data_IF_154634927913
#
_entry.id   IF_154634927913
#
_cell.length_a   1.000
_cell.length_b   1.000
_cell.length_c   1.000
_cell.angle_alpha   90.00
_cell.angle_beta   90.00
_cell.angle_gamma   90.00
#
_symmetry.space_group_name_H-M   'P 1'
#
loop_
_entity.id
_entity.type
_entity.pdbx_description
1 polymer ?
#
# COMPACT_ATOMS: atom_id res chain seq x y z
N UNK A 1 -27.90 -14.22 -0.96
CA UNK A 1 -26.58 -13.47 -0.87
C UNK A 1 -25.77 -12.84 -0.11
N UNK A 2 -24.83 -12.97 0.56
CA UNK A 2 -23.69 -12.65 1.69
C UNK A 2 -24.47 -11.27 2.30
N UNK A 3 -24.71 -11.28 3.82
CA UNK A 3 -25.24 -9.97 4.68
C UNK A 3 -23.97 -9.41 4.82
N UNK A 4 -23.59 -8.33 4.16
CA UNK A 4 -22.29 -7.31 4.72
C UNK A 4 -22.87 -6.36 5.83
N UNK A 5 -22.50 -7.41 7.06
CA UNK A 5 -22.67 -6.02 8.67
C UNK A 5 -21.90 -6.49 9.06
N UNK A 6 -21.01 -5.44 9.30
CA UNK A 6 -19.73 -5.17 10.20
C UNK A 6 -19.91 -4.82 11.58
N UNK A 7 -21.37 -4.74 12.44
CA UNK A 7 -21.65 -4.71 13.39
C UNK A 7 -21.74 -6.41 14.39
N UNK A 8 -21.05 -7.13 13.68
CA UNK A 8 -20.80 -8.62 13.87
C UNK A 8 -19.58 -8.21 14.73
N UNK A 9 -18.47 -7.08 14.08
CA UNK A 9 -17.15 -7.75 14.14
C UNK A 9 -16.68 -7.15 16.14
N UNK A 10 -17.96 -6.70 16.76
CA UNK A 10 -18.04 -6.03 17.79
C UNK A 10 -18.34 -7.61 19.07
N UNK A 11 -18.66 -8.32 18.38
CA UNK A 11 -19.18 -9.85 19.06
C UNK A 11 -17.87 -10.71 18.80
N UNK A 12 -16.91 -10.28 18.05
CA UNK A 12 -14.99 -11.06 17.83
C UNK A 12 -14.51 -10.59 18.86
N UNK A 13 -14.13 -11.77 20.06
CA UNK A 13 -12.84 -12.25 20.44
C UNK A 13 -11.57 -11.86 20.23
N UNK A 14 -10.83 -10.65 20.12
CA UNK A 14 -9.82 -10.54 19.48
C UNK A 14 -8.70 -11.49 20.71
N UNK A 15 -7.66 -11.46 20.15
CA UNK A 15 -6.64 -12.28 20.70
C UNK A 15 -5.57 -11.32 20.92
N UNK A 16 -4.98 -11.51 22.18
CA UNK A 16 -3.67 -10.98 22.36
C UNK A 16 -2.62 -9.97 22.03
N UNK A 17 -2.47 -10.50 20.51
CA UNK A 17 -1.70 -10.11 19.58
C UNK A 17 -2.15 -9.37 18.67
N UNK A 18 -3.56 -9.77 18.04
CA UNK A 18 -4.23 -8.31 17.70
C UNK A 18 -4.09 -6.94 18.80
N UNK A 19 -4.44 -7.90 19.90
CA UNK A 19 -4.58 -6.55 20.85
C UNK A 19 -3.60 -5.64 21.01
N UNK A 20 -2.51 -6.31 21.08
CA UNK A 20 -0.89 -5.33 21.58
C UNK A 20 -0.79 -5.14 20.21
N UNK A 21 -0.89 -5.67 18.87
CA UNK A 21 -0.82 -4.71 17.79
C UNK A 21 -1.51 -3.12 17.64
N UNK A 22 -2.74 -3.23 17.72
CA UNK A 22 -3.53 -2.38 17.85
C UNK A 22 -3.23 -1.41 18.76
N UNK A 23 -2.81 -1.59 20.12
CA UNK A 23 -1.96 -0.75 21.18
C UNK A 23 -1.13 0.23 20.58
N UNK A 24 -0.19 -0.73 20.07
CA UNK A 24 1.43 -0.46 19.27
C UNK A 24 0.82 0.77 18.46
N UNK A 25 0.43 0.23 17.58
CA UNK A 25 -0.32 1.35 16.26
C UNK A 25 -0.60 2.61 17.10
N UNK A 26 -1.43 2.63 17.84
CA UNK A 26 -1.80 3.72 18.52
C UNK A 26 -1.14 4.64 19.39
N UNK A 27 -0.13 3.90 19.86
CA UNK A 27 0.68 4.70 20.55
C UNK A 27 1.67 5.55 19.31
N UNK A 28 1.77 5.14 17.95
CA UNK A 28 2.56 5.30 17.06
C UNK A 28 1.89 6.50 16.50
N UNK A 29 0.79 6.25 16.47
CA UNK A 29 -0.12 7.54 15.79
C UNK A 29 -0.09 8.50 16.63
N UNK A 30 -0.06 8.64 17.90
CA UNK A 30 0.14 9.55 18.73
C UNK A 30 1.72 10.48 18.76
N UNK A 31 2.38 9.68 18.62
CA UNK A 31 3.86 10.16 18.53
C UNK A 31 4.11 10.85 16.70
N UNK A 32 3.10 10.32 16.28
CA UNK A 32 3.68 11.02 14.75
C UNK A 32 3.02 12.55 14.20
N UNK A 33 1.94 12.67 15.77
CA UNK A 33 1.59 14.16 15.64
C UNK A 33 2.38 15.18 15.96
N UNK A 34 3.77 14.48 17.12
CA UNK A 34 5.22 15.53 17.24
C UNK A 34 5.41 15.48 16.22
N UNK A 35 6.24 14.28 15.33
CA UNK A 35 7.24 14.28 14.24
C UNK A 35 6.44 14.98 13.37
N UNK A 36 5.50 15.40 13.14
CA UNK A 36 4.60 16.13 11.88
C UNK A 36 4.77 17.58 12.30
N UNK A 37 4.97 18.14 13.05
CA UNK A 37 5.03 19.45 13.23
C UNK A 37 6.26 20.01 13.52
N UNK A 38 7.16 19.36 14.06
CA UNK A 38 8.95 19.73 13.74
C UNK A 38 10.01 19.33 12.69
N UNK A 39 9.50 19.26 11.60
CA UNK A 39 10.30 18.81 10.25
C UNK A 39 9.72 18.93 8.98
N UNK A 40 8.66 19.84 8.66
CA UNK A 40 8.63 19.74 7.32
C UNK A 40 9.40 19.72 5.81
N UNK A 41 10.34 20.18 6.33
CA UNK A 41 11.37 19.91 4.65
C UNK A 41 11.51 18.13 4.28
N UNK A 42 11.84 18.03 5.85
CA UNK A 42 12.45 16.71 5.40
C UNK A 42 11.21 15.55 5.25
N UNK A 43 10.51 15.81 5.88
CA UNK A 43 8.56 14.62 5.64
C UNK A 43 8.91 15.26 4.03
N UNK A 44 8.69 16.20 3.43
CA UNK A 44 8.33 16.36 2.03
C UNK A 44 8.90 15.29 1.20
N UNK A 45 10.18 15.48 1.67
CA UNK A 45 11.44 14.35 0.55
C UNK A 45 10.81 13.14 1.30
N UNK A 46 10.58 12.41 1.89
CA UNK A 46 9.87 11.30 2.28
C UNK A 46 8.44 11.25 1.48
N UNK A 47 7.75 12.30 1.75
CA UNK A 47 6.78 12.02 1.02
C UNK A 47 6.73 11.65 -0.71
N UNK A 48 7.66 12.25 -1.46
CA UNK A 48 8.15 12.14 -3.19
C UNK A 48 8.16 10.77 -3.06
N UNK A 49 9.73 10.13 -1.96
CA UNK A 49 10.10 8.94 -2.23
C UNK A 49 9.21 7.72 -1.69
N UNK A 50 8.13 7.73 -1.00
CA UNK A 50 7.31 7.12 -0.79
C UNK A 50 6.10 6.96 -2.05
N UNK A 51 6.12 8.11 -3.11
CA UNK A 51 4.76 8.02 -3.71
C UNK A 51 5.50 7.20 -4.83
N UNK A 52 6.64 7.64 -4.88
CA UNK A 52 7.75 6.73 -6.22
C UNK A 52 7.25 5.04 -5.89
N UNK A 53 7.85 4.59 -4.70
CA UNK A 53 7.94 3.27 -4.24
C UNK A 53 6.52 2.47 -4.00
N UNK A 54 5.37 3.41 -3.51
CA UNK A 54 4.33 2.73 -3.69
C UNK A 54 3.71 2.59 -5.01
N UNK A 55 3.87 3.62 -5.62
CA UNK A 55 3.58 3.43 -7.77
C UNK A 55 4.43 2.37 -7.92
N UNK A 56 5.56 1.74 -7.61
CA UNK A 56 6.36 0.82 -8.28
C UNK A 56 5.90 -0.50 -7.46
N UNK A 57 6.01 -0.59 -6.50
CA UNK A 57 5.90 -1.71 -5.65
C UNK A 57 4.28 -2.16 -6.01
N UNK A 58 3.46 -1.52 -6.02
CA UNK A 58 2.15 -1.84 -6.23
C UNK A 58 1.69 -2.18 -6.97
N UNK A 59 1.91 -1.94 -8.76
CA UNK A 59 2.20 -2.10 -10.03
C UNK A 59 2.85 -3.62 -10.02
N UNK A 60 4.24 -3.77 -9.36
CA UNK A 60 5.19 -4.94 -9.76
C UNK A 60 4.48 -6.13 -8.73
N UNK A 61 3.69 -5.88 -7.66
CA UNK A 61 2.82 -6.98 -6.96
C UNK A 61 1.90 -7.59 -7.93
N UNK A 62 1.59 -6.87 -8.89
CA UNK A 62 0.39 -7.61 -10.54
C UNK A 62 1.50 -8.09 -11.23
N UNK A 63 2.61 -7.26 -11.24
CA UNK A 63 3.67 -7.99 -12.43
C UNK A 63 3.40 -7.12 -13.93
N UNK A 64 3.33 -6.07 -13.35
CA UNK A 64 3.73 -4.75 -14.32
C UNK A 64 4.59 -4.03 -13.64
N UNK A 65 5.41 -4.01 -14.81
CA UNK A 65 6.89 -3.42 -14.34
C UNK A 65 7.46 -2.90 -15.53
N UNK A 66 8.65 -1.52 -15.21
CA UNK A 66 8.69 -0.59 -15.85
C UNK A 66 10.76 -0.68 -15.52
N UNK A 67 11.26 0.26 -16.43
CA UNK A 67 12.81 0.20 -15.55
C UNK A 67 12.84 1.15 -14.61
N UNK A 68 13.77 1.00 -13.38
CA UNK A 68 13.64 2.49 -12.23
C UNK A 68 13.47 3.86 -12.71
N UNK A 69 14.66 3.92 -13.73
CA UNK A 69 14.56 5.37 -14.43
C UNK A 69 13.16 5.54 -15.24
N UNK A 70 12.36 4.79 -15.78
CA UNK A 70 11.02 5.14 -16.20
C UNK A 70 10.40 5.26 -15.09
N UNK A 71 10.39 4.42 -14.11
CA UNK A 71 9.58 4.34 -12.84
C UNK A 71 9.82 6.15 -12.22
N UNK A 72 10.75 6.81 -12.02
CA UNK A 72 11.09 8.23 -11.62
C UNK A 72 10.70 8.85 -12.57
N UNK A 73 10.78 8.81 -13.23
CA UNK A 73 10.44 9.92 -14.82
C UNK A 73 8.92 9.91 -14.79
N UNK A 74 8.28 8.70 -15.42
CA UNK A 74 6.90 8.67 -14.89
C UNK A 74 6.42 9.64 -13.59
N UNK A 75 6.73 9.34 -12.41
CA UNK A 75 6.40 9.88 -11.17
C UNK A 75 6.48 11.47 -11.17
N UNK A 76 7.51 11.75 -11.50
CA UNK A 76 8.41 13.13 -11.98
C UNK A 76 6.90 13.80 -12.67
N UNK A 77 5.87 12.95 -13.60
CA UNK A 77 5.65 13.94 -14.53
C UNK A 77 6.47 14.34 -15.87
N UNK A 78 7.90 13.76 -15.83
CA UNK A 78 8.82 14.26 -16.87
C UNK A 78 8.70 13.54 -18.30
N UNK A 79 7.77 12.38 -18.90
CA UNK A 79 7.74 11.57 -19.58
C UNK A 79 6.24 11.15 -19.90
N UNK A 80 5.83 10.82 -21.37
CA UNK A 80 4.76 10.33 -21.20
C UNK A 80 4.78 8.58 -20.99
N UNK A 81 3.68 7.65 -20.54
CA UNK A 81 3.79 6.42 -20.99
C UNK A 81 3.75 5.63 -22.30
N UNK A 82 4.51 4.59 -22.22
CA UNK A 82 5.37 4.04 -24.02
C UNK A 82 4.20 3.27 -23.87
N UNK A 83 4.02 2.00 -23.43
CA UNK A 83 3.44 0.86 -23.30
C UNK A 83 2.71 0.86 -22.48
N UNK A 84 1.69 -0.34 -22.16
CA UNK A 84 0.32 -0.71 -21.26
C UNK A 84 0.73 -0.56 -19.63
N UNK A 85 2.23 -1.47 -19.23
CA UNK A 85 3.04 -1.29 -18.17
C UNK A 85 2.52 0.04 -17.84
N UNK A 86 3.76 1.22 -18.28
CA UNK A 86 3.58 2.57 -17.85
C UNK A 86 2.19 3.13 -17.97
N UNK A 87 0.91 3.04 -18.33
CA UNK A 87 -0.17 3.45 -18.76
C UNK A 87 -0.74 3.19 -17.46
N UNK A 88 -1.06 1.92 -17.03
CA UNK A 88 -1.23 1.18 -15.99
C UNK A 88 -0.36 1.97 -14.54
N UNK A 89 0.70 2.07 -14.73
CA UNK A 89 1.69 2.76 -13.66
C UNK A 89 1.85 4.03 -13.40
N UNK A 90 1.52 4.64 -14.30
CA UNK A 90 1.05 6.60 -14.58
C UNK A 90 -0.57 6.59 -13.82
N UNK A 91 -1.20 5.81 -14.28
CA UNK A 91 -3.15 5.42 -13.50
C UNK A 91 -2.62 5.60 -12.15
N UNK A 92 -2.10 4.42 -12.01
CA UNK A 92 -1.89 4.41 -10.15
C UNK A 92 -0.97 5.41 -9.51
N UNK A 93 -0.02 6.27 -10.00
CA UNK A 93 0.33 7.55 -10.05
C UNK A 93 -0.81 8.59 -9.34
N UNK A 94 -1.39 8.53 -10.71
CA UNK A 94 -1.98 9.36 -10.30
C UNK A 94 -3.59 9.53 -9.50
N UNK A 95 -4.27 8.63 -9.58
CA UNK A 95 -4.63 8.16 -8.21
C UNK A 95 -4.32 7.59 -6.87
N UNK A 96 -3.16 7.68 -6.65
CA UNK A 96 -2.21 7.54 -5.06
C UNK A 96 -2.13 9.37 -4.50
N UNK A 97 -1.79 9.86 -5.43
CA UNK A 97 -1.52 11.53 -5.62
C UNK A 97 -3.09 11.81 -5.26
N UNK A 98 -3.81 12.07 -6.38
CA UNK A 98 -5.40 12.23 -5.80
C UNK A 98 -5.86 11.74 -4.04
N UNK A 99 -5.72 10.28 -3.57
CA UNK A 99 -5.63 10.42 -2.43
C UNK A 99 -4.71 11.54 -1.53
N UNK A 100 -3.54 11.38 -1.51
CA UNK A 100 -2.57 11.91 -0.84
C UNK A 100 -3.17 13.47 -0.79
N UNK A 101 -3.90 14.06 -1.60
CA UNK A 101 -4.34 15.32 -1.51
C UNK A 101 -5.28 15.80 -1.22
N UNK A 102 -6.79 14.80 -1.36
CA UNK A 102 -7.60 14.95 -0.93
C UNK A 102 -8.87 13.96 -0.62
N UNK A 103 -7.80 12.92 0.44
CA UNK A 103 -8.28 12.22 1.12
C UNK A 103 -9.57 12.24 2.22
N UNK A 104 -9.42 13.33 2.35
CA UNK A 104 -10.75 14.00 3.68
C UNK A 104 -12.11 14.22 2.54
N UNK A 105 -12.52 14.30 1.59
CA UNK A 105 -12.91 14.73 0.76
C UNK A 105 -13.74 13.83 -0.42
N UNK A 106 -12.65 12.31 -0.04
CA UNK A 106 -14.00 11.46 -0.77
C UNK A 106 -14.26 10.84 -0.16
N UNK A 107 -15.62 10.62 -0.02
CA UNK A 107 -16.14 9.73 0.71
C UNK A 107 -16.04 8.25 0.29
N UNK A 108 -16.58 6.98 1.68
CA UNK A 108 -16.51 5.58 0.85
C UNK A 108 -18.38 5.17 0.44
N UNK A 109 -18.16 5.79 -0.69
CA UNK A 109 -18.89 5.68 -1.60
C UNK A 109 -18.69 4.52 -3.18
N UNK A 110 -19.38 3.76 -3.44
CA UNK A 110 -19.25 2.99 -5.08
C UNK A 110 -18.91 4.00 -5.80
N UNK A 111 -19.72 4.70 -6.28
CA UNK A 111 -19.69 6.41 -7.28
C UNK A 111 -18.03 6.70 -7.07
N UNK A 112 -17.41 7.08 -6.05
CA UNK A 112 -15.96 7.45 -5.84
C UNK A 112 -14.98 6.50 -6.17
N UNK A 113 -15.55 4.83 -5.62
CA UNK A 113 -14.94 3.63 -5.62
C UNK A 113 -14.70 3.68 -7.26
N UNK A 114 -15.56 3.79 -8.12
CA UNK A 114 -16.04 3.91 -9.36
C UNK A 114 -14.51 5.43 -10.14
N UNK A 115 -14.55 6.12 -9.67
CA UNK A 115 -14.02 7.40 -9.87
C UNK A 115 -12.47 6.90 -9.75
N UNK A 116 -12.19 6.52 -8.72
CA UNK A 116 -10.82 6.25 -8.32
C UNK A 116 -10.19 5.11 -9.35
N UNK A 117 -11.23 4.22 -9.36
CA UNK A 117 -10.73 2.89 -10.91
C UNK A 117 -10.86 3.89 -12.43
N UNK A 118 -11.31 4.95 -12.48
CA UNK A 118 -11.28 5.13 -13.53
C UNK A 118 -10.07 6.26 -13.85
N UNK A 119 -9.75 6.81 -12.96
CA UNK A 119 -8.16 7.55 -12.64
C UNK A 119 -6.92 5.97 -13.05
N UNK A 120 -7.23 5.48 -12.24
CA UNK A 120 -6.41 4.17 -11.84
C UNK A 120 -6.46 3.38 -13.94
N UNK A 121 -7.22 3.89 -14.60
CA UNK A 121 -7.23 3.34 -15.95
C UNK A 121 -7.48 4.54 -17.00
N UNK A 122 -6.91 5.68 -16.46
CA UNK A 122 -7.23 7.02 -17.34
C UNK A 122 -6.37 6.87 -18.97
N UNK A 123 -5.22 6.15 -18.59
CA UNK A 123 -4.01 6.52 -19.50
C UNK A 123 -4.52 4.97 -20.60
N UNK A 124 -5.44 3.66 -20.16
CA UNK A 124 -5.85 2.99 -21.18
C UNK A 124 -6.35 3.06 -22.58
N UNK A 125 -6.07 2.37 -23.06
CA UNK A 125 -7.57 2.20 -24.33
C UNK A 125 -8.66 1.07 -24.21
N UNK A 126 -8.42 0.75 -23.32
CA UNK A 126 -9.27 -0.26 -22.62
C UNK A 126 -10.75 -0.44 -22.14
N UNK A 127 -11.03 0.63 -21.88
CA UNK A 127 -12.45 1.30 -22.00
C UNK A 127 -12.80 1.05 -20.60
N UNK A 128 -12.12 -0.01 -19.95
CA UNK A 128 -12.37 -0.49 -18.26
C UNK A 128 -12.88 0.49 -16.97
N UNK A 129 -11.97 1.82 -16.96
CA UNK A 129 -12.21 1.96 -16.28
C UNK A 129 -13.32 2.67 -15.90
N UNK A 130 -13.69 2.91 -14.28
CA UNK A 130 -14.70 3.65 -13.60
C UNK A 130 -16.23 2.20 -14.05
N UNK A 131 -15.46 1.29 -14.66
CA UNK A 131 -16.95 0.49 -14.36
C UNK A 131 -17.03 -0.80 -13.62
N UNK A 132 -18.27 -1.52 -13.07
CA UNK A 132 -17.99 -2.48 -12.62
C UNK A 132 -17.34 -3.81 -13.41
N UNK A 133 -17.43 -5.04 -13.24
CA UNK A 133 -17.15 -6.33 -14.70
C UNK A 133 -18.47 -6.57 -14.78
N UNK A 134 -18.44 -6.98 -15.76
CA UNK A 134 -19.34 -7.09 -16.66
C UNK A 134 -19.29 -8.76 -17.05
N UNK A 135 -18.43 -9.79 -16.93
CA UNK A 135 -17.89 -11.01 -17.00
C UNK A 135 -18.20 -11.63 -15.91
N UNK A 136 -18.06 -12.70 -15.61
CA UNK A 136 -17.59 -13.77 -14.31
C UNK A 136 -15.68 -13.13 -14.31
N UNK A 137 -15.34 -13.43 -13.38
CA UNK A 137 -13.76 -13.65 -12.98
C UNK A 137 -13.69 -14.55 -11.97
N UNK A 138 -12.73 -15.17 -12.03
CA UNK A 138 -11.85 -15.94 -11.10
C UNK A 138 -10.63 -15.86 -10.50
N UNK A 139 -10.23 -16.48 -9.42
CA UNK A 139 -8.92 -16.22 -8.53
C UNK A 139 -8.50 -17.43 -8.78
N UNK A 140 -7.29 -17.31 -9.73
CA UNK A 140 -6.83 -18.84 -10.07
C UNK A 140 -5.74 -18.85 -9.59
N UNK A 141 -4.75 -20.31 -9.08
CA UNK A 141 -3.55 -20.47 -8.51
C UNK A 141 -3.01 -21.71 -9.95
N UNK A 142 -2.16 -21.14 -9.77
CA UNK A 142 -1.09 -21.85 -11.25
C UNK A 142 -0.18 -23.09 -10.12
N UNK A 143 -0.54 -24.37 -10.06
CA UNK A 143 0.24 -25.37 -9.24
C UNK A 143 1.84 -25.70 -9.99
N UNK A 144 2.73 -26.13 -9.36
CA UNK A 144 3.86 -26.59 -9.79
C UNK A 144 3.93 -26.84 -10.72
N UNK A 145 2.94 -28.12 -11.28
CA UNK A 145 2.84 -29.08 -12.26
C UNK A 145 2.13 -27.96 -13.59
N UNK A 146 1.85 -26.64 -13.40
CA UNK A 146 1.22 -25.83 -14.32
C UNK A 146 -0.27 -25.91 -14.85
N UNK A 147 -0.72 -26.85 -13.94
CA UNK A 147 -2.12 -26.25 -13.81
C UNK A 147 -3.23 -25.65 -13.18
N UNK A 148 -3.89 -24.78 -13.70
CA UNK A 148 -4.60 -24.09 -13.38
C UNK A 148 -6.15 -24.27 -12.53
N UNK A 149 -5.97 -23.98 -11.32
CA UNK A 149 -6.90 -24.54 -10.42
C UNK A 149 -7.66 -22.85 -10.08
N UNK A 150 -9.25 -23.04 -10.35
CA UNK A 150 -10.20 -21.98 -9.62
C UNK A 150 -9.93 -22.12 -8.14
N UNK A 151 -9.10 -20.76 -7.29
CA UNK A 151 -8.69 -20.83 -5.86
C UNK A 151 -10.18 -20.46 -5.06
N UNK A 152 -10.71 -19.25 -6.00
CA UNK A 152 -11.80 -18.70 -5.56
C UNK A 152 -12.69 -18.12 -6.14
N UNK A 153 -14.72 -18.26 -6.12
CA UNK A 153 -14.97 -17.26 -7.16
C UNK A 153 -15.68 -16.51 -6.52
N UNK A 154 -15.55 -15.07 -7.16
CA UNK A 154 -15.89 -13.95 -6.52
C UNK A 154 -17.57 -13.59 -6.88
N UNK A 155 -18.11 -12.71 -6.25
CA UNK A 155 -19.50 -12.28 -6.73
C UNK A 155 -19.94 -12.74 -8.08
N UNK A 156 -21.42 -13.03 -8.26
CA UNK A 156 -21.54 -12.96 -9.65
C UNK A 156 -21.61 -10.99 -10.13
N UNK A 157 -21.08 -10.80 -11.34
CA UNK A 157 -21.50 -9.54 -11.88
C UNK A 157 -22.91 -8.54 -12.04
N UNK A 158 -23.93 -9.19 -11.66
CA UNK A 158 -25.21 -8.90 -11.66
C UNK A 158 -25.68 -8.19 -10.03
N UNK A 159 -24.69 -9.43 -9.00
CA UNK A 159 -25.04 -8.88 -7.50
C UNK A 159 -23.49 -8.15 -7.51
N UNK A 160 -22.50 -7.71 -8.42
CA UNK A 160 -21.46 -6.18 -7.57
C UNK A 160 -21.82 -5.30 -7.14
N UNK A 161 -22.86 -4.74 -8.16
CA UNK A 161 -23.09 -3.17 -7.78
C UNK A 161 -23.50 -3.49 -6.35
N UNK A 162 -24.54 -4.16 -6.09
CA UNK A 162 -25.26 -4.27 -4.38
C UNK A 162 -24.04 -4.22 -3.33
N UNK A 163 -23.23 -5.39 -3.70
CA UNK A 163 -22.36 -5.29 -2.82
C UNK A 163 -21.46 -4.74 -2.13
N UNK A 164 -21.24 -4.13 -3.31
CA UNK A 164 -20.03 -2.76 -2.84
C UNK A 164 -20.92 -1.46 -2.16
N UNK A 165 -22.37 -1.18 -2.53
CA UNK A 165 -23.03 -0.49 -2.22
C UNK A 165 -22.69 -0.55 -0.35
N UNK A 166 -23.37 -1.83 0.07
CA UNK A 166 -23.53 -3.12 1.28
C UNK A 166 -22.07 -2.70 1.94
N UNK A 167 -21.58 -2.88 1.25
CA UNK A 167 -19.89 -2.82 1.90
C UNK A 167 -19.72 -1.42 2.61
N UNK A 168 -20.29 -0.41 1.76
CA UNK A 168 -19.59 1.00 2.22
C UNK A 168 -20.58 1.63 2.94
N UNK A 169 -22.05 0.96 2.87
CA UNK A 169 -22.86 1.53 4.27
C UNK A 169 -22.58 1.17 5.28
N UNK A 170 -22.57 -0.05 5.44
CA UNK A 170 -21.65 -0.94 6.48
C UNK A 170 -20.80 0.03 7.37
N UNK A 171 -19.70 -0.09 6.54
CA UNK A 171 -18.09 0.55 6.97
C UNK A 171 -18.58 1.85 7.21
N UNK A 172 -19.68 2.71 6.43
CA UNK A 172 -19.58 4.70 6.61
C UNK A 172 -20.77 4.12 8.40
N UNK A 173 -21.44 3.37 8.43
CA UNK A 173 -22.01 3.21 9.78
C UNK A 173 -21.41 2.99 10.82
N UNK A 174 -20.65 1.74 10.90
CA UNK A 174 -19.75 1.34 12.19
C UNK A 174 -18.69 2.51 12.21
N UNK A 175 -18.42 2.97 11.27
CA UNK A 175 -17.45 4.07 11.36
C UNK A 175 -18.05 5.22 12.11
N UNK A 176 -19.12 5.72 11.60
CA UNK A 176 -19.89 6.57 12.36
C UNK A 176 -19.98 6.19 13.80
N UNK A 177 -20.39 5.25 14.23
CA UNK A 177 -20.16 4.76 15.57
C UNK A 177 -19.38 4.68 16.37
N UNK A 178 -17.96 4.83 15.92
CA UNK A 178 -16.98 4.82 17.05
C UNK A 178 -16.84 3.69 17.74
N UNK A 179 -17.48 2.31 17.36
CA UNK A 179 -17.42 1.35 18.39
C UNK A 179 -16.66 0.11 17.78
N UNK A 180 -16.34 0.26 16.70
CA UNK A 180 -14.85 -0.69 16.30
C UNK A 180 -13.88 -0.26 16.01
N UNK A 181 -12.68 -0.32 16.25
CA UNK A 181 -11.53 0.18 15.93
C UNK A 181 -11.70 0.66 14.17
N UNK A 182 -10.73 0.81 13.70
CA UNK A 182 -10.49 1.52 12.70
C UNK A 182 -9.56 0.35 12.04
N UNK A 183 -8.31 0.23 12.87
CA UNK A 183 -7.29 -1.29 12.56
C UNK A 183 -8.09 -2.41 12.16
N UNK A 184 -9.45 -2.63 12.50
CA UNK A 184 -10.18 -4.16 12.67
C UNK A 184 -11.78 -3.69 11.54
N UNK A 185 -11.90 -2.18 11.67
CA UNK A 185 -12.73 -2.44 10.29
C UNK A 185 -12.11 -1.89 8.95
N UNK A 186 -11.37 -1.63 8.97
CA UNK A 186 -10.56 -1.29 7.56
C UNK A 186 -10.18 -2.86 6.85
N UNK A 187 -9.42 -3.85 7.49
CA UNK A 187 -8.76 -4.82 7.02
C UNK A 187 -10.14 -5.65 6.89
N UNK A 188 -11.29 -5.63 7.41
CA UNK A 188 -12.41 -6.13 6.97
C UNK A 188 -13.21 -5.67 5.99
N UNK A 189 -12.72 -4.51 5.97
CA UNK A 189 -13.50 -3.95 4.31
C UNK A 189 -12.81 -4.13 2.98
N UNK A 190 -11.66 -4.18 3.50
CA UNK A 190 -10.41 -4.49 2.22
C UNK A 190 -11.01 -5.84 1.79
N UNK A 191 -10.76 -7.26 2.76
CA UNK A 191 -11.31 -8.44 2.71
C UNK A 191 -12.46 -8.53 1.75
N UNK A 192 -13.97 -7.69 2.08
CA UNK A 192 -15.22 -8.33 1.66
C UNK A 192 -14.14 -7.60 -0.43
N UNK A 193 -13.76 -6.21 0.37
CA UNK A 193 -13.99 -5.58 -1.58
C UNK A 193 -13.31 -6.94 -2.20
N UNK A 194 -12.00 -7.56 -1.96
CA UNK A 194 -11.36 -8.19 -3.04
C UNK A 194 -11.75 -9.77 -2.47
N UNK A 195 -12.95 -10.54 -1.86
CA UNK A 195 -13.70 -11.30 -2.33
C UNK A 195 -14.74 -10.98 -3.42
N UNK A 196 -15.18 -10.25 -3.37
CA UNK A 196 -16.57 -9.43 -4.02
C UNK A 196 -15.90 -9.48 -5.86
N UNK A 197 -14.37 -9.00 -5.62
CA UNK A 197 -13.86 -8.48 -6.78
C UNK A 197 -14.68 -7.94 -7.80
N UNK A 198 -14.61 -6.49 -7.70
CA UNK A 198 -15.33 -5.72 -8.48
C UNK A 198 -15.29 -5.42 -10.15
N UNK A 199 -14.43 -5.69 -10.12
CA UNK A 199 -13.42 -4.49 -11.95
C UNK A 199 -13.22 -6.54 -12.63
N UNK A 200 -13.27 -5.64 -13.76
CA UNK A 200 -12.75 -6.59 -14.51
C UNK A 200 -10.91 -7.18 -14.48
N UNK A 201 -10.63 -5.63 -13.77
CA UNK A 201 -8.88 -5.36 -13.55
C UNK A 201 -8.85 -4.95 -12.65
N UNK A 202 -7.57 -5.16 -12.39
CA UNK A 202 -7.10 -3.40 -11.25
C UNK A 202 -7.71 -3.68 -10.08
N UNK A 203 -8.39 -4.98 -9.38
CA UNK A 203 -9.21 -5.70 -7.95
C UNK A 203 -7.51 -5.27 -6.79
N UNK A 204 -6.60 -5.71 -7.21
CA UNK A 204 -5.47 -5.99 -6.02
C UNK A 204 -5.19 -4.14 -6.03
N UNK A 205 -4.83 -3.69 -7.51
CA UNK A 205 -4.35 -2.16 -7.08
C UNK A 205 -5.53 -1.40 -6.27
N UNK A 206 -6.75 -1.70 -6.64
CA UNK A 206 -7.70 -0.80 -6.00
C UNK A 206 -7.79 -1.10 -4.81
N UNK A 207 -7.92 -2.28 -4.11
CA UNK A 207 -7.46 -2.72 -2.76
C UNK A 207 -6.64 -1.81 -1.99
N UNK A 208 -5.32 -1.99 -2.06
CA UNK A 208 -4.38 -0.81 -1.81
C UNK A 208 -4.23 0.64 -1.31
N UNK A 209 -4.53 1.08 -3.20
CA UNK A 209 -5.54 2.42 -3.01
C UNK A 209 -6.71 2.74 -1.75
N UNK A 210 -7.43 1.92 -1.65
CA UNK A 210 -8.59 1.66 -0.70
C UNK A 210 -8.02 1.97 0.70
N UNK A 211 -7.20 0.83 0.79
CA UNK A 211 -6.40 0.50 2.02
C UNK A 211 -5.49 1.86 2.61
N UNK A 212 -5.11 2.42 1.51
CA UNK A 212 -4.15 3.66 1.77
C UNK A 212 -5.36 5.17 2.42
N UNK A 213 -6.23 5.10 1.27
CA UNK A 213 -7.57 6.05 1.74
C UNK A 213 -8.29 5.92 3.11
N UNK A 214 -8.57 4.79 3.58
CA UNK A 214 -9.40 4.45 4.46
C UNK A 214 -8.67 4.70 6.01
N UNK A 215 -6.96 4.48 5.60
CA UNK A 215 -5.91 4.51 6.74
C UNK A 215 -6.00 5.88 7.24
N UNK A 216 -5.96 7.19 5.71
CA UNK A 216 -5.41 8.13 5.80
C UNK A 216 -6.92 8.94 6.61
N UNK A 217 -8.06 8.91 6.34
CA UNK A 217 -9.48 9.31 7.06
C UNK A 217 -9.39 8.79 8.53
N UNK A 218 -9.21 7.75 9.16
CA UNK A 218 -9.06 7.35 10.09
C UNK A 218 -7.60 7.81 10.68
N UNK A 219 -6.82 8.72 10.23
CA UNK A 219 -5.50 9.53 11.00
C UNK A 219 -4.34 8.46 10.79
N UNK A 220 -4.22 7.67 10.05
CA UNK A 220 -3.11 6.88 10.11
C UNK A 220 -2.24 7.64 8.78
N UNK A 221 -1.56 8.11 8.83
CA UNK A 221 -1.30 8.77 7.97
C UNK A 221 0.06 8.47 7.45
N UNK A 222 0.74 7.34 8.28
CA UNK A 222 2.33 6.94 7.93
C UNK A 222 2.29 6.76 6.71
N UNK A 223 1.35 6.18 5.72
CA UNK A 223 1.84 5.78 4.21
C UNK A 223 1.86 6.95 3.18
N UNK A 224 1.50 8.24 3.90
CA UNK A 224 2.43 9.07 3.23
C UNK A 224 4.24 9.16 3.46
N UNK A 225 4.69 8.54 4.49
CA UNK A 225 5.71 9.05 4.36
C UNK A 225 6.78 7.47 4.13
N UNK A 226 6.07 6.05 4.33
CA UNK A 226 6.68 4.90 4.28
C UNK A 226 5.79 4.32 3.55
N UNK A 227 6.54 3.88 2.08
CA UNK A 227 5.11 2.69 1.16
C UNK A 227 4.84 1.58 1.83
N UNK A 228 3.13 1.49 2.25
CA UNK A 228 2.73 0.18 2.77
C UNK A 228 3.13 -0.85 1.58
N UNK A 229 2.98 -0.36 0.47
CA UNK A 229 2.70 -1.20 -1.14
C UNK A 229 4.34 -2.23 -1.28
N UNK A 230 5.23 -0.73 -0.91
CA UNK A 230 6.77 -1.68 -0.76
C UNK A 230 6.99 -2.65 0.27
N UNK A 231 6.40 -2.63 1.52
CA UNK A 231 6.08 -3.63 2.65
C UNK A 231 5.22 -5.34 2.28
N UNK A 232 4.59 -4.75 1.29
CA UNK A 232 3.51 -6.01 0.83
C UNK A 232 4.37 -6.50 -0.16
N UNK A 233 4.84 -6.01 -1.05
CA UNK A 233 5.69 -6.29 -1.86
C UNK A 233 6.65 -7.29 -1.28
N UNK A 234 7.58 -6.95 -0.39
CA UNK A 234 8.70 -7.69 0.38
C UNK A 234 8.12 -9.16 0.54
N UNK A 235 6.91 -8.92 1.23
CA UNK A 235 6.28 -9.82 2.02
C UNK A 235 5.18 -10.84 1.00
N UNK A 236 4.95 -10.73 -0.01
CA UNK A 236 3.94 -10.73 -1.23
C UNK A 236 3.43 -12.58 -0.89
N UNK A 237 4.02 -13.73 -0.53
CA UNK A 237 3.95 -14.51 -0.44
C UNK A 237 2.51 -15.01 0.29
N UNK A 238 3.37 -14.00 2.03
CA UNK A 238 2.62 -13.89 3.28
C UNK A 238 1.20 -13.32 2.96
N UNK A 239 1.37 -12.17 2.55
CA UNK A 239 -0.09 -11.38 1.65
C UNK A 239 -0.63 -12.41 1.09
N UNK A 240 -0.42 -12.77 0.12
CA UNK A 240 -1.65 -14.12 -0.18
C UNK A 240 -1.81 -15.10 0.33
N UNK A 241 -0.87 -16.09 0.93
CA UNK A 241 -1.38 -16.62 2.27
C UNK A 241 -2.32 -16.33 2.85
N UNK A 242 -2.34 -15.04 3.43
CA UNK A 242 -3.40 -14.52 4.35
C UNK A 242 -4.18 -14.42 4.25
N UNK A 243 -4.60 -13.50 2.59
CA UNK A 243 -5.83 -13.74 1.56
C UNK A 243 -6.70 -14.60 1.59
N UNK A 244 -5.68 -15.73 0.91
CA UNK A 244 -5.95 -17.09 1.08
C UNK A 244 -7.06 -17.86 2.17
N UNK A 245 -6.20 -17.67 3.09
CA UNK A 245 -6.84 -18.30 4.41
C UNK A 245 -8.07 -17.23 5.12
N UNK A 246 -8.19 -16.08 4.83
CA UNK A 246 -9.08 -15.07 5.11
C UNK A 246 -10.69 -15.25 4.03
N UNK A 247 -10.24 -15.72 2.92
CA UNK A 247 -11.33 -15.87 2.10
C UNK A 247 -12.19 -17.13 2.16
N UNK A 248 -11.14 -18.37 2.79
CA UNK A 248 -12.18 -19.86 2.62
C UNK A 248 -13.37 -19.52 3.35
N UNK A 249 -14.44 -20.20 3.03
CA UNK A 249 -15.66 -20.02 3.15
C UNK A 249 -16.54 -19.18 3.29
N UNK A 250 -15.80 -18.12 2.66
CA UNK A 250 -16.71 -16.13 2.60
C UNK A 250 -18.14 -16.22 1.47
N UNK A 251 -18.22 -17.24 0.42
CA UNK A 251 -19.35 -17.29 0.40
C UNK A 251 -20.68 -17.95 0.77
N UNK A 252 -20.36 -18.55 2.10
CA UNK A 252 -21.15 -19.20 2.86
C UNK A 252 -21.44 -18.09 4.49
N UNK A 253 -20.67 -16.89 4.40
CA UNK A 253 -20.50 -16.13 5.78
C UNK A 253 -19.80 -16.77 6.98
N UNK A 254 -18.77 -17.99 6.74
CA UNK A 254 -18.05 -18.63 7.45
C UNK A 254 -16.15 -18.03 7.49
N UNK A 255 -16.19 -17.09 6.87
CA UNK A 255 -14.34 -16.82 6.88
C UNK A 255 -14.19 -16.30 8.29
N UNK A 256 -12.53 -16.42 7.76
CA UNK A 256 -12.05 -16.42 9.20
C UNK A 256 -11.13 -14.97 8.65
N UNK A 257 -11.32 -13.79 9.28
CA UNK A 257 -10.66 -12.59 8.54
C UNK A 257 -9.42 -12.42 9.64
N UNK A 258 -9.06 -13.12 10.58
CA UNK A 258 -7.95 -12.91 11.74
C UNK A 258 -6.74 -13.00 11.09
N UNK A 259 -6.44 -13.88 9.89
CA UNK A 259 -5.35 -13.72 9.36
C UNK A 259 -4.73 -12.94 8.43
N UNK A 260 -5.90 -11.98 7.79
CA UNK A 260 -5.51 -11.06 6.91
C UNK A 260 -5.49 -9.78 8.29
N UNK A 261 -6.12 -9.26 8.81
CA UNK A 261 -6.19 -8.70 10.53
C UNK A 261 -4.93 -8.70 10.53
N UNK A 262 -4.21 -9.72 10.72
CA UNK A 262 -2.83 -9.82 11.74
C UNK A 262 -1.84 -9.35 10.81
N UNK A 263 -1.78 -9.58 9.33
CA UNK A 263 -0.98 -9.05 8.39
C UNK A 263 -1.29 -7.98 7.93
N UNK A 264 -2.14 -7.25 8.23
CA UNK A 264 -2.32 -5.78 8.23
C UNK A 264 -2.00 -4.66 9.00
N UNK A 265 -2.37 -5.00 10.24
CA UNK A 265 -1.83 -4.63 11.56
C UNK A 265 -0.27 -4.97 11.50
N UNK A 266 0.45 -5.95 11.13
CA UNK A 266 1.97 -6.15 11.22
C UNK A 266 2.35 -5.40 10.19
N UNK A 267 2.07 -5.20 9.33
CA UNK A 267 2.51 -4.19 7.87
C UNK A 267 2.25 -2.43 8.35
N UNK A 268 1.21 -2.20 8.88
CA UNK A 268 1.24 -0.56 9.93
C UNK A 268 2.14 -0.16 10.36
N UNK A 269 2.26 -1.54 11.17
CA UNK A 269 3.34 -1.38 12.41
C UNK A 269 4.89 -1.18 11.99
N UNK A 270 5.02 -2.28 10.87
CA UNK A 270 6.74 -1.96 10.06
C UNK A 270 6.63 -0.76 9.32
N UNK A 271 5.68 0.59 9.10
CA UNK A 271 5.45 0.99 8.41
C UNK A 271 6.31 2.51 9.45
N UNK A 272 4.87 2.46 10.92
CA UNK A 272 5.20 3.47 11.73
C UNK A 272 6.83 3.40 12.39
N UNK A 273 7.41 2.29 12.11
CA UNK A 273 8.58 1.55 13.25
C UNK A 273 9.61 2.16 12.19
N UNK A 274 9.71 1.95 11.03
CA UNK A 274 10.08 2.82 9.79
C UNK A 274 10.53 4.36 9.79
N UNK A 275 8.90 4.46 9.82
CA UNK A 275 9.12 5.97 9.81
C UNK A 275 9.43 6.84 11.08
N UNK A 276 9.24 6.32 12.48
CA UNK A 276 10.03 6.93 13.23
C UNK A 276 11.88 6.81 13.55
N UNK A 277 12.41 5.85 12.81
CA UNK A 277 13.71 5.01 12.33
C UNK A 277 14.27 6.42 11.72
N UNK A 278 13.62 6.93 10.90
CA UNK A 278 13.81 7.93 9.47
C UNK A 278 14.09 9.19 10.06
N UNK A 279 12.97 9.60 10.69
CA UNK A 279 12.98 10.71 11.66
C UNK A 279 13.55 11.33 12.44
N UNK A 280 14.02 10.30 13.65
CA UNK A 280 14.84 10.14 14.59
C UNK A 280 16.25 10.08 13.93
N UNK A 281 16.78 9.63 12.71
CA UNK A 281 18.37 9.76 11.85
C UNK A 281 18.76 10.84 11.86
N UNK A 282 17.14 11.69 11.64
CA UNK A 282 17.53 13.14 11.07
C UNK A 282 18.25 14.42 12.28
N UNK A 283 17.75 13.53 13.23
CA UNK A 283 18.46 14.57 14.77
C UNK A 283 19.21 13.87 14.98
N UNK A 284 20.46 13.23 14.11
CA UNK A 284 21.87 13.70 14.48
C UNK A 284 21.96 12.88 15.82
N UNK A 285 21.82 11.87 16.16
CA UNK A 285 21.95 10.47 17.20
C UNK A 285 22.04 9.33 15.97
N UNK A 286 22.00 9.19 14.96
CA UNK A 286 22.79 8.22 14.11
C UNK A 286 24.02 8.11 13.61
N UNK A 287 24.61 6.94 13.45
CA UNK A 287 26.20 7.06 12.64
C UNK A 287 26.13 7.47 11.35
N UNK A 288 27.13 8.02 10.99
CA UNK A 288 27.49 8.43 9.46
C UNK A 288 26.83 7.41 8.42
N UNK A 289 26.77 5.91 9.03
CA UNK A 289 26.72 5.08 8.24
C UNK A 289 25.40 4.48 7.99
N UNK A 290 24.78 4.71 9.22
CA UNK A 290 23.37 4.27 9.00
C UNK A 290 22.63 5.60 8.26
N UNK A 291 22.60 6.82 8.76
CA UNK A 291 22.34 7.44 7.67
C UNK A 291 22.40 7.30 5.83
N UNK A 292 23.58 7.15 5.71
CA UNK A 292 23.95 6.19 4.36
C UNK A 292 23.09 5.39 3.72
N UNK A 293 23.06 4.50 4.58
CA UNK A 293 22.13 3.18 4.95
C UNK A 293 21.01 2.88 4.23
N UNK A 294 20.57 4.01 5.07
CA UNK A 294 19.14 4.49 4.65
C UNK A 294 18.31 5.34 3.80
N UNK A 295 19.50 5.92 3.32
CA UNK A 295 19.65 6.92 2.17
C UNK A 295 19.46 5.82 0.94
N UNK A 296 20.60 5.15 1.08
CA UNK A 296 20.63 3.86 -0.20
C UNK A 296 19.76 3.05 -0.35
N UNK A 297 18.98 2.88 1.16
CA UNK A 297 17.93 1.81 1.02
C UNK A 297 16.32 2.06 1.06
N UNK A 298 16.34 3.70 0.61
CA UNK A 298 15.52 4.65 0.21
C UNK A 298 15.55 5.22 -1.63
N UNK A 299 16.53 4.86 -1.85
CA UNK A 299 16.78 5.41 -3.15
C UNK A 299 16.07 4.21 -4.36
N UNK A 300 15.96 4.15 -5.66
CA UNK A 300 15.30 3.38 -6.42
C UNK A 300 16.18 3.25 -7.81
N UNK A 301 16.57 1.99 -7.55
CA UNK A 301 17.83 1.45 -9.18
C UNK A 301 18.93 2.70 -8.78
N UNK A 302 19.71 3.15 -9.51
CA UNK A 302 21.22 3.36 -9.62
C UNK A 302 21.50 4.88 -9.47
N UNK A 303 21.79 4.93 -8.32
CA UNK A 303 22.37 6.52 -7.56
C UNK A 303 23.98 6.96 -7.83
N UNK A 304 24.09 7.82 -6.98
CA UNK A 304 25.43 8.61 -7.72
C UNK A 304 26.00 8.73 -6.37
N UNK A 305 26.97 9.11 -5.96
CA UNK A 305 27.32 9.55 -4.72
C UNK A 305 26.71 11.31 -4.40
N UNK A 306 26.64 11.62 -5.24
CA UNK A 306 25.96 13.14 -5.35
C UNK A 306 24.70 13.13 -4.65
N UNK A 307 23.74 12.01 -5.59
CA UNK A 307 22.58 11.68 -4.71
C UNK A 307 22.65 11.42 -3.20
N UNK A 308 23.38 10.40 -3.03
CA UNK A 308 23.26 10.21 -1.65
C UNK A 308 23.97 11.56 -0.81
N UNK A 309 24.63 12.11 -1.17
CA UNK A 309 25.06 13.26 -0.46
C UNK A 309 23.73 14.64 -0.42
N UNK A 310 22.91 14.41 -1.10
CA UNK A 310 21.96 15.54 -1.00
C UNK A 310 20.54 14.75 -0.36
N UNK A 311 20.63 13.42 -0.30
CA UNK A 311 19.85 12.71 1.07
C UNK A 311 20.06 12.87 2.28
N UNK A 312 21.39 13.01 2.76
CA UNK A 312 22.38 13.18 3.86
C UNK A 312 23.09 14.29 4.06
N UNK A 313 22.58 15.41 4.34
CA UNK A 313 22.93 16.92 3.96
C UNK A 313 24.11 16.75 5.44
N UNK A 314 23.68 16.08 6.31
CA UNK A 314 24.33 16.36 7.73
C UNK A 314 25.31 15.47 7.58
N UNK A 315 26.00 14.56 6.67
CA UNK A 315 26.96 13.92 6.96
C UNK A 315 28.15 14.19 5.90
N UNK A 316 29.22 14.32 6.32
CA UNK A 316 30.23 14.92 5.44
C UNK A 316 30.63 14.00 3.90
N UNK A 317 30.96 14.68 3.09
CA UNK A 317 31.28 14.06 1.82
C UNK A 317 32.14 12.85 2.43
N UNK A 318 33.53 12.71 2.86
CA UNK A 318 34.40 11.69 3.47
C UNK A 318 33.60 10.88 4.04
N UNK A 319 32.69 10.95 4.79
CA UNK A 319 31.95 10.22 5.97
C UNK A 319 30.94 8.85 4.86
N UNK A 320 30.50 9.87 4.30
CA UNK A 320 29.83 9.36 2.83
C UNK A 320 30.91 8.44 2.20
N UNK A 321 31.54 8.53 1.49
CA UNK A 321 32.28 7.62 0.64
C UNK A 321 32.98 6.68 1.67
N UNK A 322 33.29 6.53 2.85
CA UNK A 322 33.49 5.63 3.54
C UNK A 322 32.42 4.59 3.94
N UNK A 323 30.99 5.08 4.40
CA UNK A 323 30.29 4.48 4.22
C UNK A 323 29.13 3.70 3.01
N UNK A 324 29.51 4.28 1.86
CA UNK A 324 29.24 3.64 0.48
C UNK A 324 30.60 2.26 0.47
N UNK A 325 31.70 2.65 0.87
CA UNK A 325 32.42 1.51 0.78
C UNK A 325 32.20 0.19 1.96
N UNK A 326 31.95 0.86 2.45
CA UNK A 326 31.38 -0.26 4.06
C UNK A 326 29.95 -1.05 3.34
N UNK A 327 29.31 -0.63 2.93
CA UNK A 327 27.80 -1.08 2.09
C UNK A 327 27.95 -2.09 1.06
N UNK A 328 29.38 -1.94 0.32
CA UNK A 328 29.48 -2.19 -0.71
C UNK A 328 30.41 -3.90 -0.43
N UNK A 329 31.02 -3.34 0.57
CA UNK A 329 31.61 -4.79 1.67
C UNK A 329 30.60 -5.54 2.27
N UNK A 330 30.24 -5.50 2.22
CA UNK A 330 28.29 -5.87 3.16
C UNK A 330 27.33 -6.73 1.92
N UNK A 331 27.79 -6.32 0.58
CA UNK A 331 27.03 -6.97 -0.48
C UNK A 331 26.15 -6.14 -0.77
N UNK A 332 25.47 -5.13 0.08
CA UNK A 332 24.23 -4.00 -0.02
C UNK A 332 23.65 -3.12 -1.05
N UNK A 333 24.90 -2.81 -2.08
CA UNK A 333 25.37 -1.95 -3.02
C UNK A 333 25.88 -2.80 -3.89
N UNK A 334 25.74 -2.99 -4.81
CA UNK A 334 27.05 -3.21 -6.39
C UNK A 334 27.64 -1.90 -6.72
N UNK A 335 28.89 -2.23 -7.30
CA UNK A 335 29.43 -1.10 -8.47
C UNK A 335 29.01 -0.94 -9.78
N UNK A 336 28.75 0.03 -10.47
CA UNK A 336 28.20 -0.48 -11.61
C UNK A 336 29.21 0.56 -12.58
N UNK A 337 30.60 0.41 -13.90
CA UNK A 337 31.40 1.33 -13.64
C UNK A 337 32.75 0.66 -13.52
N UNK A 338 33.53 1.03 -14.12
CA UNK A 338 34.98 1.33 -14.05
C UNK A 338 35.12 2.93 -13.77
N UNK A 339 35.28 3.50 -12.19
CA UNK A 339 35.35 5.01 -12.02
C UNK A 339 36.87 5.15 -12.40
#
# INVERSE_FOLDING_TARGET
MRSFDYKKLKDVKWDSEILGLVAQIHEYKGKQSLFLKQKPATLEKLVDIAKIQSTEASNKIEGIVTTATRIKQLCDQKTTPRNRDEEEISGYRDALALIHESYEYIPIKSSYILQLHQVLYRYSQRGIGGRFKNTQNYIAEIKENGEQIVRFMPLDPFETPMAIDAICESFNRETDSCEIDPLILIPAFIIDFLCIHPFNDGNGRMSRLLTTLLLYRAGYVVGKYVSLESKIEKTKASYYETLEKSDMNWNNEENDITPFIKYMLGTILAAYRDFEERVTLVEGKSSAIDLVRNAVNNTIGKFTKSDIMELVPSVGKTSVENSLKTLTREGVIGREGKG
#
